data_IF_555893240610
#
_entry.id   IF_555893240610
#
_cell.length_a   1.000
_cell.length_b   1.000
_cell.length_c   1.000
_cell.angle_alpha   90.00
_cell.angle_beta   90.00
_cell.angle_gamma   90.00
#
_symmetry.space_group_name_H-M   'P 1'
#
loop_
_entity.id
_entity.type
_entity.pdbx_description
1 polymer ?
#
# COMPACT_ATOMS: atom_id res chain seq x y z
N UNK A 1 7.18 33.47 -11.42
CA UNK A 1 5.79 32.51 -11.35
C UNK A 1 5.91 32.26 -9.41
N UNK A 2 5.24 32.97 -9.10
CA UNK A 2 5.15 33.20 -7.06
C UNK A 2 4.38 31.60 -6.81
N UNK A 3 4.84 31.15 -5.46
CA UNK A 3 4.28 29.63 -5.17
C UNK A 3 2.77 29.82 -5.06
N UNK A 4 2.11 30.73 -4.61
CA UNK A 4 0.64 31.27 -4.80
C UNK A 4 -0.09 30.70 -6.36
N UNK A 5 0.92 30.90 -7.34
CA UNK A 5 0.14 30.54 -8.84
C UNK A 5 0.52 28.93 -9.21
N UNK A 6 1.49 28.18 -7.96
CA UNK A 6 1.72 26.92 -8.55
C UNK A 6 0.14 25.89 -8.40
N UNK A 7 0.40 24.84 -9.47
CA UNK A 7 -0.97 23.79 -8.73
C UNK A 7 -0.67 23.15 -7.40
N UNK A 8 0.27 23.38 -6.94
CA UNK A 8 0.29 22.60 -5.36
C UNK A 8 0.28 23.26 -4.06
N UNK A 9 -0.30 24.64 -4.27
CA UNK A 9 -0.49 26.18 -3.63
C UNK A 9 -2.23 25.96 -4.01
N UNK A 10 -2.37 25.89 -4.95
CA UNK A 10 -3.97 25.76 -5.60
C UNK A 10 -4.49 24.24 -4.56
N UNK A 11 -4.21 23.25 -5.25
CA UNK A 11 -4.27 21.89 -4.45
C UNK A 11 -5.16 22.53 -3.19
N UNK A 12 -3.68 22.66 -2.05
CA UNK A 12 -3.88 23.19 -1.08
C UNK A 12 -5.26 23.70 -0.10
N UNK A 13 -5.17 25.27 -1.37
CA UNK A 13 -6.39 26.17 -1.46
C UNK A 13 -7.30 25.82 -1.60
N UNK A 14 -7.27 24.97 -2.70
CA UNK A 14 -9.16 24.28 -2.82
C UNK A 14 -9.77 23.03 -2.00
N UNK A 15 -8.35 22.37 -1.31
CA UNK A 15 -8.92 21.42 -0.56
C UNK A 15 -8.68 21.53 1.52
N UNK A 16 -8.74 22.74 1.52
CA UNK A 16 -8.93 23.43 2.83
C UNK A 16 -10.40 23.12 2.53
N UNK A 17 -10.02 23.20 4.62
CA UNK A 17 -11.54 23.30 4.85
C UNK A 17 -11.50 24.90 5.92
N UNK A 18 -12.67 25.52 5.83
CA UNK A 18 -12.69 27.17 6.68
C UNK A 18 -14.24 26.86 6.99
N UNK A 19 -14.57 27.90 8.00
CA UNK A 19 -15.96 27.83 8.59
C UNK A 19 -16.99 29.06 7.51
N UNK A 20 -16.24 29.28 6.30
CA UNK A 20 -17.23 29.69 5.35
C UNK A 20 -17.30 28.53 3.93
N UNK A 21 -17.02 27.51 4.42
CA UNK A 21 -17.09 26.27 3.15
C UNK A 21 -17.25 24.86 4.47
N UNK A 22 -17.28 24.78 5.71
CA UNK A 22 -18.25 23.86 6.43
C UNK A 22 -19.35 23.58 6.44
N UNK A 23 -20.06 22.34 5.52
CA UNK A 23 -21.01 21.95 4.95
C UNK A 23 -21.39 22.19 3.84
N UNK A 24 -20.84 22.60 3.00
CA UNK A 24 -20.81 22.80 1.42
C UNK A 24 -20.17 21.14 1.21
N UNK A 25 -21.59 20.97 -0.02
CA UNK A 25 -20.92 19.61 -0.55
C UNK A 25 -20.59 19.37 -1.76
N UNK A 26 -19.77 19.24 -1.73
CA UNK A 26 -19.29 18.48 -3.34
C UNK A 26 -20.06 17.51 -4.02
N UNK A 27 -19.76 17.43 -5.44
CA UNK A 27 -20.48 16.58 -5.89
C UNK A 27 -20.81 15.16 -5.08
N UNK A 28 -21.80 14.28 -5.39
CA UNK A 28 -22.10 13.28 -4.25
C UNK A 28 -21.27 12.15 -5.34
N UNK A 29 -20.03 11.62 -4.66
CA UNK A 29 -19.72 10.42 -5.54
C UNK A 29 -20.27 9.21 -4.74
N UNK A 30 -21.07 7.95 -5.33
CA UNK A 30 -21.80 6.89 -4.76
C UNK A 30 -20.48 6.41 -3.46
N UNK A 31 -20.98 5.82 -2.50
CA UNK A 31 -19.79 4.71 -1.72
C UNK A 31 -19.45 3.83 -2.74
N UNK A 32 -18.12 3.03 -2.52
CA UNK A 32 -18.37 1.57 -2.72
C UNK A 32 -17.62 1.14 -1.79
N UNK A 33 -17.82 -0.62 -2.32
CA UNK A 33 -17.50 -1.45 -0.73
C UNK A 33 -15.85 -0.88 -0.38
N UNK A 34 -15.70 -1.24 0.85
CA UNK A 34 -14.35 -1.03 1.64
C UNK A 34 -13.28 -2.00 1.22
N UNK A 35 -13.74 -3.33 0.49
CA UNK A 35 -13.16 -5.23 0.56
C UNK A 35 -13.15 -4.91 -1.19
N UNK A 36 -12.06 -5.01 -2.17
CA UNK A 36 -11.67 -5.47 -3.09
C UNK A 36 -11.81 -7.23 -3.59
N UNK A 37 -12.41 -7.88 -3.94
CA UNK A 37 -12.14 -9.66 -3.68
C UNK A 37 -11.78 -10.22 -5.01
N UNK A 38 -11.26 -10.94 -5.91
CA UNK A 38 -10.54 -12.07 -6.81
C UNK A 38 -11.38 -13.23 -6.54
N UNK A 39 -13.02 -13.38 -6.77
CA UNK A 39 -13.69 -14.98 -5.81
C UNK A 39 -13.10 -15.91 -6.89
N UNK A 40 -12.46 -15.85 -8.26
CA UNK A 40 -12.44 -16.73 -9.14
C UNK A 40 -10.38 -16.90 -9.29
N UNK A 41 -9.93 -15.86 -8.24
CA UNK A 41 -8.44 -16.40 -8.37
C UNK A 41 -7.89 -17.27 -7.46
N UNK A 42 -6.87 -17.70 -7.55
CA UNK A 42 -6.19 -18.96 -6.83
C UNK A 42 -5.57 -17.90 -5.84
N UNK A 43 -5.68 -18.37 -4.16
CA UNK A 43 -5.98 -18.21 -3.13
C UNK A 43 -4.36 -18.56 -2.00
N UNK A 44 -3.40 -17.43 -1.59
CA UNK A 44 -2.99 -18.44 -0.59
C UNK A 44 -2.66 -17.75 0.78
N UNK A 45 -3.46 -18.64 1.76
CA UNK A 45 -3.70 -18.24 3.12
C UNK A 45 -2.37 -18.10 3.59
N UNK A 46 -3.00 -16.34 4.48
CA UNK A 46 -1.32 -15.88 5.11
C UNK A 46 -1.84 -16.20 6.52
N UNK A 47 -1.36 -16.47 7.42
CA UNK A 47 -0.96 -17.10 8.83
C UNK A 47 -0.41 -15.99 9.69
N UNK A 48 -0.84 -15.55 11.17
CA UNK A 48 0.21 -15.17 12.05
C UNK A 48 -0.07 -16.59 13.13
N UNK A 49 0.48 -17.20 13.35
CA UNK A 49 1.03 -18.10 14.35
C UNK A 49 1.49 -17.38 15.92
N UNK A 50 2.32 -16.33 15.84
CA UNK A 50 3.05 -15.80 17.01
C UNK A 50 3.95 -15.04 16.20
N UNK A 51 4.16 -13.99 16.92
CA UNK A 51 5.48 -12.72 16.95
C UNK A 51 6.37 -13.04 16.97
N UNK A 52 7.84 -13.10 16.27
CA UNK A 52 9.15 -13.33 16.27
C UNK A 52 9.38 -12.30 17.43
N UNK A 53 10.36 -12.65 18.10
CA UNK A 53 11.73 -11.85 19.06
C UNK A 53 11.56 -11.28 17.75
N UNK A 54 11.68 -9.35 18.41
CA UNK A 54 12.12 -8.51 17.78
C UNK A 54 12.95 -7.55 18.78
N UNK A 55 13.62 -6.65 18.08
CA UNK A 55 14.03 -5.55 18.65
C UNK A 55 13.45 -4.74 19.34
N UNK A 56 13.43 -3.34 20.22
CA UNK A 56 12.91 -2.79 20.82
C UNK A 56 12.56 -1.82 20.50
N UNK A 57 11.55 -1.29 20.41
CA UNK A 57 10.50 -0.35 19.01
C UNK A 57 11.58 0.80 18.55
N UNK A 58 12.18 1.62 19.91
CA UNK A 58 13.11 2.66 19.84
C UNK A 58 14.02 2.72 19.29
N UNK A 59 14.63 1.06 19.24
CA UNK A 59 15.90 0.67 18.39
C UNK A 59 15.44 0.53 16.75
N UNK A 60 14.06 0.11 16.71
CA UNK A 60 13.72 -0.15 15.37
C UNK A 60 13.54 1.12 14.78
N UNK A 61 13.35 2.36 15.24
CA UNK A 61 12.97 3.57 15.05
C UNK A 61 14.32 4.38 14.37
N UNK A 62 15.48 4.24 15.57
CA UNK A 62 16.80 4.38 14.98
C UNK A 62 17.65 3.56 14.06
N UNK A 63 17.30 2.69 13.67
CA UNK A 63 17.48 1.38 12.78
C UNK A 63 17.48 1.78 11.36
N UNK A 64 16.43 2.13 11.27
CA UNK A 64 15.27 2.19 10.06
C UNK A 64 15.88 3.18 9.18
N UNK A 65 16.41 2.59 7.86
CA UNK A 65 16.83 3.40 6.75
C UNK A 65 16.22 2.78 4.81
N UNK A 66 16.31 3.77 4.28
CA UNK A 66 15.95 3.58 3.19
C UNK A 66 17.49 2.78 2.30
N UNK A 67 17.00 1.50 2.63
CA UNK A 67 18.21 0.56 2.03
C UNK A 67 17.89 -0.67 0.73
N UNK A 68 18.67 -0.37 -0.32
CA UNK A 68 18.22 -0.81 -1.92
C UNK A 68 19.47 -1.86 -2.21
N UNK A 69 20.42 -2.71 -1.50
CA UNK A 69 20.78 -3.55 -2.24
C UNK A 69 20.23 -4.85 -1.90
N UNK A 70 19.54 -5.21 -2.53
CA UNK A 70 18.56 -6.54 -2.44
C UNK A 70 19.70 -8.02 -2.92
N UNK A 71 19.82 -8.92 -1.96
CA UNK A 71 20.60 -10.05 -2.42
C UNK A 71 19.66 -11.21 -3.53
N UNK A 72 18.46 -10.48 -4.10
CA UNK A 72 17.83 -11.61 -4.59
C UNK A 72 17.22 -12.81 -3.54
N UNK A 73 17.09 -12.64 -2.68
CA UNK A 73 16.87 -14.12 -1.65
C UNK A 73 15.51 -14.07 -0.99
N UNK A 74 15.17 -15.61 -1.25
CA UNK A 74 14.06 -15.98 -0.88
C UNK A 74 13.19 -15.11 0.57
N UNK A 75 12.14 -14.58 0.72
CA UNK A 75 11.08 -14.50 2.04
C UNK A 75 10.92 -15.46 2.01
N UNK A 76 10.18 -16.15 3.63
CA UNK A 76 9.39 -17.12 3.60
C UNK A 76 7.86 -16.53 3.60
N UNK A 77 6.61 -17.42 3.40
CA UNK A 77 5.23 -17.16 3.62
C UNK A 77 5.39 -16.65 4.58
N UNK A 78 5.75 -16.81 6.49
CA UNK A 78 5.98 -16.50 7.79
C UNK A 78 6.01 -14.71 7.44
N UNK A 79 7.37 -14.49 6.80
CA UNK A 79 7.58 -13.35 6.39
C UNK A 79 6.82 -12.36 5.88
N UNK A 80 6.21 -12.98 4.76
CA UNK A 80 5.13 -12.19 4.03
C UNK A 80 4.00 -11.91 4.66
N UNK A 81 3.75 -12.71 5.56
CA UNK A 81 2.64 -12.86 6.21
C UNK A 81 2.54 -11.74 7.17
N UNK A 82 3.58 -11.39 7.89
CA UNK A 82 3.90 -10.34 8.80
C UNK A 82 3.81 -8.74 8.15
N UNK A 83 4.57 -8.94 7.36
CA UNK A 83 4.45 -7.68 6.32
C UNK A 83 3.05 -7.29 6.24
N UNK A 84 2.22 -8.20 5.34
CA UNK A 84 0.96 -7.87 5.02
C UNK A 84 0.17 -7.50 6.12
N UNK A 85 0.27 -8.03 7.57
CA UNK A 85 -0.28 -7.82 8.51
C UNK A 85 -0.03 -6.89 9.07
N UNK A 86 1.22 -6.34 8.97
CA UNK A 86 1.60 -4.86 9.38
C UNK A 86 1.08 -3.63 8.89
N UNK A 87 0.77 -4.18 7.33
CA UNK A 87 0.27 -3.33 6.26
C UNK A 87 -1.09 -2.82 6.97
N UNK A 88 -1.67 -4.07 6.54
CA UNK A 88 -3.37 -3.88 7.13
C UNK A 88 -3.95 -4.84 7.72
N UNK A 89 -3.61 -5.89 8.44
CA UNK A 89 -4.09 -6.52 9.49
C UNK A 89 -4.51 -6.27 10.10
N UNK A 90 -6.41 -7.24 10.35
CA UNK A 90 -7.14 -6.64 11.54
C UNK A 90 -6.96 -7.01 12.69
N UNK A 91 -7.01 -5.53 13.14
CA UNK A 91 -6.43 -5.54 14.95
C UNK A 91 -7.72 -6.01 15.68
N UNK A 92 -9.25 -5.17 15.08
CA UNK A 92 -10.34 -5.52 15.85
C UNK A 92 -11.69 -5.22 15.05
N UNK A 93 -12.77 -4.78 15.89
CA UNK A 93 -14.01 -4.69 15.42
C UNK A 93 -15.11 -3.42 15.92
N UNK A 94 -15.02 -2.81 15.10
CA UNK A 94 -15.41 -1.64 15.73
C UNK A 94 -17.09 -1.89 15.00
N UNK A 95 -18.44 -1.73 15.13
CA UNK A 95 -19.44 -2.16 14.38
C UNK A 95 -19.22 -2.63 13.12
N UNK A 96 -19.83 -2.10 11.95
CA UNK A 96 -20.01 -2.82 10.99
C UNK A 96 -18.22 -2.65 10.46
N UNK A 97 -16.86 -1.77 10.79
CA UNK A 97 -15.72 -1.89 10.52
C UNK A 97 -14.80 -2.67 10.73
N UNK A 98 -14.18 -3.22 10.50
CA UNK A 98 -12.88 -3.82 10.79
C UNK A 98 -11.81 -3.48 10.54
N UNK A 99 -11.24 -3.12 12.03
CA UNK A 99 -9.98 -2.10 12.25
C UNK A 99 -8.85 -2.61 12.12
N UNK A 100 -8.03 -2.04 11.57
CA UNK A 100 -6.59 -2.47 10.17
C UNK A 100 -5.55 -1.78 11.41
N UNK A 101 -4.44 -2.55 11.27
CA UNK A 101 -2.88 -2.08 11.81
C UNK A 101 -2.55 -0.24 11.69
N UNK A 102 -3.28 0.26 10.39
CA UNK A 102 -2.74 1.08 9.84
C UNK A 102 -4.25 1.74 10.23
N UNK A 103 -4.39 2.91 10.82
CA UNK A 103 -5.79 4.37 10.88
C UNK A 103 -6.08 4.45 9.44
N UNK A 104 -7.47 4.81 9.22
CA UNK A 104 -7.48 5.18 8.28
C UNK A 104 -9.01 6.23 8.20
N UNK A 105 -9.10 7.50 7.75
CA UNK A 105 -9.87 8.06 7.82
C UNK A 105 -10.99 7.86 7.89
N UNK A 106 -12.26 8.05 8.95
CA UNK A 106 -13.18 7.61 9.20
C UNK A 106 -13.75 6.39 8.93
N UNK A 107 -12.69 5.12 8.82
CA UNK A 107 -12.44 3.86 8.51
C UNK A 107 -13.02 3.59 7.24
N UNK A 108 -12.59 4.27 6.23
CA UNK A 108 -13.17 4.53 4.78
C UNK A 108 -12.15 3.29 3.92
N UNK A 109 -10.93 3.48 4.59
CA UNK A 109 -10.06 1.96 3.73
C UNK A 109 -10.06 2.46 2.68
N UNK A 110 -9.54 3.45 1.96
CA UNK A 110 -9.56 3.57 0.39
C UNK A 110 -8.37 2.82 -0.15
N UNK A 111 -7.03 2.20 0.83
CA UNK A 111 -5.75 1.73 -0.19
C UNK A 111 -6.08 -0.01 0.00
N UNK A 112 -5.95 0.10 -1.51
CA UNK A 112 -5.47 -1.86 -1.53
C UNK A 112 -4.08 -1.54 -1.76
N UNK A 113 -3.77 -3.12 -1.46
CA UNK A 113 -2.38 -3.67 -1.51
C UNK A 113 -2.01 -4.87 -2.50
N UNK A 114 -1.18 -4.76 -3.30
CA UNK A 114 -0.48 -5.61 -4.40
C UNK A 114 0.56 -5.92 -4.16
N UNK A 115 1.12 -7.21 -4.07
CA UNK A 115 2.23 -7.72 -4.00
C UNK A 115 2.96 -8.08 -5.27
N UNK A 116 4.02 -7.46 -5.63
CA UNK A 116 4.82 -8.39 -6.56
C UNK A 116 5.70 -9.21 -5.70
N UNK A 117 5.38 -10.46 -5.56
CA UNK A 117 6.29 -11.37 -5.49
C UNK A 117 7.33 -12.04 -6.18
N UNK A 118 8.56 -12.00 -6.17
CA UNK A 118 9.72 -11.71 -7.22
C UNK A 118 10.50 -13.14 -6.95
N UNK A 119 10.57 -13.32 -5.68
CA UNK A 119 11.59 -14.29 -4.66
C UNK A 119 10.90 -15.00 -3.16
N UNK A 120 10.21 -16.12 -3.23
CA UNK A 120 9.72 -16.50 -2.31
C UNK A 120 10.07 -17.63 -2.07
N UNK A 121 10.09 -18.65 -0.63
CA UNK A 121 10.48 -19.79 -0.93
C UNK A 121 9.16 -21.08 -0.92
N UNK A 122 8.15 -20.44 -0.85
CA UNK A 122 6.28 -20.65 -0.70
C UNK A 122 5.81 -20.33 -1.72
N UNK A 123 6.00 -19.60 -2.28
CA UNK A 123 4.66 -18.42 -3.22
C UNK A 123 5.48 -18.54 -4.63
N UNK A 124 4.55 -18.84 -5.55
CA UNK A 124 5.37 -18.67 -6.70
C UNK A 124 5.25 -17.41 -7.37
N UNK A 125 6.45 -16.98 -8.10
CA UNK A 125 6.17 -15.20 -8.03
C UNK A 125 5.38 -15.03 -8.91
N UNK A 126 4.87 -13.63 -8.86
CA UNK A 126 3.20 -13.23 -9.43
C UNK A 126 3.00 -11.94 -8.72
N UNK A 127 2.13 -11.35 -9.11
CA UNK A 127 1.10 -10.03 -8.94
C UNK A 127 0.06 -10.73 -8.37
N UNK A 128 -0.05 -10.23 -7.08
CA UNK A 128 -1.07 -10.91 -6.16
C UNK A 128 -1.83 -9.41 -5.34
N UNK A 129 -3.26 -9.74 -4.79
CA UNK A 129 -3.92 -9.07 -4.34
C UNK A 129 -3.95 -8.80 -2.84
N UNK A 130 -4.05 -8.67 -1.82
CA UNK A 130 -4.01 -8.84 -0.46
C UNK A 130 -5.79 -8.24 0.17
N UNK A 131 -6.63 -9.83 0.09
CA UNK A 131 -7.69 -9.91 0.69
C UNK A 131 -7.67 -9.57 1.99
N UNK A 132 -8.21 -8.55 2.67
CA UNK A 132 -8.35 -8.06 4.11
C UNK A 132 -9.29 -9.27 5.02
N UNK A 133 -10.50 -9.88 4.10
CA UNK A 133 -11.15 -10.62 4.97
C UNK A 133 -10.82 -11.66 4.97
N UNK A 134 -10.33 -12.51 4.49
CA UNK A 134 -9.87 -13.82 4.17
C UNK A 134 -8.31 -13.57 5.14
N UNK A 135 -7.32 -12.69 4.99
CA UNK A 135 -6.21 -12.20 5.26
C UNK A 135 -5.53 -13.79 4.08
N UNK A 136 -5.87 -13.19 3.00
CA UNK A 136 -5.07 -14.15 1.94
C UNK A 136 -4.71 -13.44 0.69
N UNK A 137 -3.49 -14.03 0.26
CA UNK A 137 -3.10 -13.61 -1.12
C UNK A 137 -3.84 -14.23 -2.72
N UNK A 138 -4.73 -13.33 -3.43
CA UNK A 138 -5.57 -13.92 -4.74
C UNK A 138 -4.11 -13.53 -5.50
N UNK A 139 -3.87 -14.78 -6.43
CA UNK A 139 -3.24 -14.30 -7.70
C UNK A 139 -3.72 -13.61 -9.10
N UNK A 140 -3.27 -13.07 -9.36
CA UNK A 140 -3.43 -12.37 -10.42
C UNK A 140 -3.05 -12.42 -11.91
N UNK A 141 -1.46 -12.35 -11.59
CA UNK A 141 -0.68 -12.62 -12.95
C UNK A 141 0.61 -13.62 -11.95
N UNK A 142 1.21 -14.42 -13.00
CA UNK A 142 2.31 -14.95 -12.90
C UNK A 142 3.52 -15.04 -13.70
N UNK A 143 4.55 -14.93 -12.90
CA UNK A 143 5.88 -14.69 -13.03
C UNK A 143 6.84 -13.87 -12.63
N UNK A 144 7.62 -13.66 -12.53
CA UNK A 144 8.81 -12.33 -12.10
C UNK A 144 8.24 -11.09 -12.94
N UNK A 145 8.45 -10.29 -12.05
CA UNK A 145 7.72 -8.86 -12.50
C UNK A 145 8.96 -7.95 -12.00
N UNK A 146 10.18 -7.76 -11.27
CA UNK A 146 10.98 -6.62 -10.88
C UNK A 146 11.28 -6.31 -12.59
N UNK A 147 12.02 -6.98 -12.92
CA UNK A 147 12.33 -5.90 -14.34
C UNK A 147 11.31 -5.06 -14.86
N UNK A 148 9.99 -5.49 -15.04
CA UNK A 148 8.91 -4.52 -15.49
C UNK A 148 8.74 -3.19 -14.38
N UNK A 149 8.39 -4.17 -13.59
CA UNK A 149 8.21 -2.63 -12.05
C UNK A 149 9.70 -1.83 -11.84
N UNK A 150 10.70 -2.36 -12.02
CA UNK A 150 12.16 -1.06 -12.70
C UNK A 150 11.89 -0.57 -13.88
N UNK A 151 11.31 -0.96 -14.79
CA UNK A 151 11.34 -0.16 -16.06
C UNK A 151 10.01 0.94 -15.83
N UNK A 152 9.10 0.68 -15.20
CA UNK A 152 7.58 1.54 -14.65
C UNK A 152 7.93 2.32 -13.70
N UNK A 153 9.18 2.09 -12.83
CA UNK A 153 9.67 3.09 -11.68
C UNK A 153 10.91 3.86 -11.85
N UNK A 154 10.66 4.52 -13.02
CA UNK A 154 11.60 5.47 -13.84
C UNK A 154 13.19 4.09 -14.22
N UNK A 155 13.14 3.22 -14.52
CA UNK A 155 14.38 2.55 -14.16
C UNK A 155 15.20 2.74 -13.23
N UNK A 156 14.49 2.53 -11.82
CA UNK A 156 15.26 2.14 -10.94
C UNK A 156 15.27 0.62 -10.18
N UNK A 157 16.68 0.61 -10.82
CA UNK A 157 17.22 -1.47 -10.97
C UNK A 157 17.09 -2.15 -9.40
N UNK A 158 17.19 -1.06 -8.43
CA UNK A 158 17.10 -1.62 -7.30
C UNK A 158 15.94 -2.62 -7.15
N UNK A 159 14.53 -2.17 -7.59
CA UNK A 159 13.32 -3.30 -7.66
C UNK A 159 13.37 -4.61 -8.14
N UNK A 160 14.34 -4.93 -9.30
CA UNK A 160 14.76 -6.39 -9.77
C UNK A 160 15.75 -7.05 -8.69
N UNK A 161 15.67 -6.88 -7.78
CA UNK A 161 16.52 -7.25 -6.80
C UNK A 161 15.64 -7.63 -5.58
N UNK A 162 14.47 -6.83 -5.04
CA UNK A 162 13.64 -7.26 -3.96
C UNK A 162 12.72 -8.10 -4.09
N UNK A 163 12.89 -8.67 -3.17
CA UNK A 163 11.75 -10.13 -2.59
C UNK A 163 10.55 -9.82 -2.77
N UNK A 164 10.34 -8.55 -2.22
CA UNK A 164 8.59 -7.96 -2.73
C UNK A 164 8.81 -6.96 -3.09
N UNK A 165 7.53 -6.60 -3.65
CA UNK A 165 7.03 -5.13 -3.98
C UNK A 165 5.72 -4.91 -3.53
N UNK A 166 5.52 -3.97 -2.40
CA UNK A 166 4.40 -3.66 -2.27
C UNK A 166 3.79 -2.79 -3.14
N UNK A 167 2.65 -2.42 -3.55
CA UNK A 167 2.35 -1.50 -4.40
C UNK A 167 0.84 -1.09 -3.50
N UNK A 168 0.72 -0.28 -3.82
CA UNK A 168 -0.46 0.52 -3.23
C UNK A 168 -1.48 1.47 -3.85
N UNK A 169 -2.60 0.82 -4.31
CA UNK A 169 -3.82 1.72 -5.24
C UNK A 169 -4.51 2.39 -4.32
N UNK A 170 -5.53 3.65 -4.39
CA UNK A 170 -6.37 3.62 -3.81
C UNK A 170 -7.20 4.07 -4.61
N UNK A 171 -8.98 3.49 -4.54
CA UNK A 171 -10.10 4.08 -4.61
C UNK A 171 -10.53 4.86 -3.76
N UNK A 172 -10.49 5.85 -4.56
CA UNK A 172 -11.06 7.29 -4.25
C UNK A 172 -12.19 7.23 -4.17
N UNK A 173 -13.21 7.14 -4.53
CA UNK A 173 -14.78 7.10 -4.18
C UNK A 173 -14.74 6.59 -3.03
N UNK A 174 -13.95 5.66 -2.39
CA UNK A 174 -14.20 5.30 -0.59
C UNK A 174 -14.05 6.49 0.33
N UNK A 175 -12.74 7.50 -0.22
CA UNK A 175 -12.79 8.50 0.58
C UNK A 175 -13.80 9.33 0.33
N UNK A 176 -13.74 9.93 -1.17
CA UNK A 176 -14.00 11.09 -1.75
C UNK A 176 -15.73 11.17 -1.71
N UNK A 177 -16.73 9.86 -1.41
CA UNK A 177 -17.77 10.04 -1.12
C UNK A 177 -18.06 10.69 0.18
N UNK A 178 -17.58 10.84 1.54
CA UNK A 178 -17.49 11.55 2.48
C UNK A 178 -17.05 12.76 2.35
N UNK A 179 -15.74 12.96 2.32
CA UNK A 179 -15.15 14.12 2.42
C UNK A 179 -14.83 14.95 1.11
N UNK A 180 -15.64 14.22 0.13
CA UNK A 180 -15.24 15.56 -0.74
C UNK A 180 -13.40 15.40 -1.38
N UNK A 181 -13.01 16.38 -2.11
CA UNK A 181 -11.86 16.50 -2.66
C UNK A 181 -11.14 16.82 -1.42
N UNK A 182 -11.15 17.21 -0.13
CA UNK A 182 -10.37 17.07 0.64
C UNK A 182 -10.10 15.57 1.20
N UNK A 183 -10.61 14.29 0.66
CA UNK A 183 -10.29 13.23 1.07
C UNK A 183 -9.29 13.14 0.33
N UNK A 184 -8.47 13.17 -0.88
CA UNK A 184 -7.63 12.92 -1.22
C UNK A 184 -5.78 13.16 -0.33
N UNK A 185 -6.08 14.22 0.91
CA UNK A 185 -5.33 14.55 1.72
C UNK A 185 -5.11 13.19 2.86
N UNK A 186 -6.40 12.83 2.74
CA UNK A 186 -6.62 11.58 4.05
C UNK A 186 -5.91 10.33 3.19
N UNK A 187 -6.61 10.35 1.81
CA UNK A 187 -5.65 8.74 1.21
C UNK A 187 -3.86 8.96 0.56
N UNK A 188 -3.27 10.05 0.98
CA UNK A 188 -2.13 10.43 0.80
C UNK A 188 -1.37 10.18 2.53
N UNK A 189 -2.23 10.45 3.61
CA UNK A 189 -2.19 10.23 4.97
C UNK A 189 -2.08 8.53 4.72
N UNK A 190 -3.34 8.13 5.03
CA UNK A 190 -3.49 6.29 5.28
C UNK A 190 -2.34 5.51 4.41
N UNK A 191 -1.89 5.97 3.04
CA UNK A 191 -1.01 5.20 2.29
C UNK A 191 0.16 5.14 3.14
N UNK A 192 0.64 6.05 3.42
CA UNK A 192 1.92 7.10 4.27
C UNK A 192 2.30 5.95 5.71
N UNK A 193 0.94 6.24 6.43
CA UNK A 193 0.75 5.20 7.50
C UNK A 193 1.03 3.58 7.35
N UNK A 194 0.46 3.02 6.31
CA UNK A 194 0.48 1.46 5.81
C UNK A 194 2.07 1.74 5.76
N UNK A 195 2.33 2.37 4.52
CA UNK A 195 4.00 1.89 3.98
C UNK A 195 5.00 2.13 5.38
N UNK A 196 4.65 3.25 6.41
CA UNK A 196 5.71 3.13 7.48
C UNK A 196 5.51 2.04 8.37
N UNK A 197 4.69 1.50 8.95
CA UNK A 197 4.51 0.08 9.26
C UNK A 197 4.80 -1.16 8.71
N UNK A 198 5.12 -1.27 7.47
CA UNK A 198 5.40 -2.10 6.02
C UNK A 198 7.35 -2.02 6.63
N UNK A 199 7.57 -0.58 6.65
CA UNK A 199 9.16 -0.32 6.62
C UNK A 199 9.52 -0.60 7.93
N UNK A 200 8.84 -0.30 9.31
CA UNK A 200 9.13 -0.73 10.84
C UNK A 200 9.38 -2.27 10.71
N UNK A 201 7.93 -2.69 9.94
CA UNK A 201 8.42 -4.28 10.13
C UNK A 201 9.59 -4.96 9.90
N UNK A 202 9.82 -4.17 8.43
CA UNK A 202 10.70 -5.09 7.73
C UNK A 202 12.02 -4.72 8.83
N UNK A 203 12.47 -3.62 9.17
CA UNK A 203 13.64 -3.38 10.00
C UNK A 203 13.26 -4.21 10.96
N UNK A 204 12.18 -4.49 12.01
CA UNK A 204 12.16 -5.61 12.92
C UNK A 204 12.52 -6.97 12.86
N UNK A 205 12.31 -7.26 11.32
CA UNK A 205 12.49 -8.87 10.69
C UNK A 205 13.61 -8.65 10.30
N UNK A 206 14.65 -7.71 10.06
CA UNK A 206 16.40 -7.94 9.49
C UNK A 206 16.26 -7.42 8.55
N UNK A 207 14.89 -7.14 7.60
CA UNK A 207 15.13 -6.80 6.00
C UNK A 207 15.40 -5.48 5.95
N UNK A 208 15.58 -5.21 4.70
CA UNK A 208 16.18 -4.11 4.14
C UNK A 208 14.42 -3.52 2.98
N UNK A 209 14.12 -1.81 3.43
CA UNK A 209 12.96 -1.57 2.37
C UNK A 209 13.28 -0.44 2.15
N UNK A 210 12.39 0.02 1.05
CA UNK A 210 12.76 1.61 0.68
C UNK A 210 11.75 1.59 0.02
N UNK A 211 11.07 2.98 0.44
CA UNK A 211 9.84 3.37 -0.20
C UNK A 211 9.90 4.24 -1.34
N UNK A 212 9.37 3.85 -2.51
CA UNK A 212 8.93 4.01 -3.61
C UNK A 212 8.20 4.85 -4.82
N UNK A 213 8.11 6.77 -4.30
CA UNK A 213 6.86 7.60 -5.17
C UNK A 213 6.87 8.06 -6.46
N UNK A 214 8.27 7.23 -7.25
CA UNK A 214 8.35 8.09 -8.42
C UNK A 214 7.79 6.90 -9.07
N UNK A 215 6.96 6.84 -10.25
CA UNK A 215 6.78 6.06 -10.96
C UNK A 215 5.99 6.53 -12.46
N UNK A 216 5.65 5.76 -13.89
CA UNK A 216 4.72 5.88 -14.22
C UNK A 216 3.45 5.77 -13.97
N UNK A 217 2.39 6.78 -13.29
CA UNK A 217 1.56 6.35 -12.76
C UNK A 217 0.14 5.94 -13.96
N UNK A 218 -0.05 5.97 -14.95
CA UNK A 218 -1.02 5.75 -15.89
C UNK A 218 -0.52 4.38 -16.54
N UNK A 219 1.08 4.12 -16.69
CA UNK A 219 1.52 2.88 -17.26
C UNK A 219 1.44 1.58 -16.25
N UNK A 220 1.44 1.81 -14.70
CA UNK A 220 1.32 1.38 -13.72
C UNK A 220 0.47 0.89 -13.42
N UNK A 221 -0.94 1.75 -13.34
CA UNK A 221 -2.76 1.51 -13.12
C UNK A 221 -2.94 0.39 -14.51
N UNK A 222 -2.30 0.26 -15.82
CA UNK A 222 -2.68 -0.33 -16.89
C UNK A 222 -2.27 -1.32 -16.42
N UNK A 223 -0.46 -1.56 -16.16
CA UNK A 223 0.10 -3.30 -15.96
C UNK A 223 -0.86 -3.71 -15.07
N UNK A 224 -1.62 -3.64 -13.66
CA UNK A 224 -2.38 -3.79 -13.07
C UNK A 224 -3.56 -4.44 -13.27
N UNK A 225 -4.05 -3.60 -14.30
CA UNK A 225 -5.24 -3.55 -15.01
C UNK A 225 -6.65 -2.86 -13.97
N UNK A 226 -6.28 -1.86 -13.47
CA UNK A 226 -6.78 -1.22 -12.30
C UNK A 226 -8.12 -0.46 -12.83
N UNK A 227 -9.25 -0.41 -12.69
CA UNK A 227 -10.68 0.34 -13.20
C UNK A 227 -10.43 1.71 -12.77
N UNK A 228 -11.28 2.56 -13.67
CA UNK A 228 -11.62 3.69 -13.61
C UNK A 228 -11.73 4.18 -12.48
N UNK A 229 -11.03 5.39 -11.30
CA UNK A 229 -11.51 5.46 -10.23
C UNK A 229 -10.84 4.71 -9.22
N UNK A 230 -9.52 4.04 -9.62
CA UNK A 230 -8.42 3.19 -8.75
C UNK A 230 -7.26 3.57 -9.50
N UNK A 231 -5.76 4.24 -8.31
CA UNK A 231 -4.93 4.75 -9.16
C UNK A 231 -3.89 4.25 -7.81
N UNK A 232 -2.45 3.62 -8.47
CA UNK A 232 -1.39 3.20 -7.72
C UNK A 232 -1.25 4.91 -7.58
N UNK A 233 -0.81 5.08 -5.90
CA UNK A 233 -0.32 6.24 -5.35
C UNK A 233 1.10 5.90 -4.49
N UNK A 234 1.59 4.92 -4.16
CA UNK A 234 2.44 4.19 -3.93
C UNK A 234 3.20 3.10 -3.74
N UNK A 235 4.81 2.91 -3.20
CA UNK A 235 5.20 1.45 -3.38
C UNK A 235 6.32 1.21 -2.32
N UNK A 236 6.72 0.23 -2.22
CA UNK A 236 7.83 -0.36 -1.28
C UNK A 236 8.53 -1.49 -1.82
N UNK A 237 9.67 -1.52 -1.62
CA UNK A 237 10.36 -2.65 -1.73
C UNK A 237 11.40 -3.38 -0.61
N UNK A 238 10.61 -4.54 -0.46
CA UNK A 238 11.34 -5.41 0.91
C UNK A 238 12.22 -6.54 0.25
N UNK A 239 13.66 -7.09 0.96
CA UNK A 239 14.07 -8.32 0.62
C UNK A 239 15.50 -8.35 1.73
N UNK A 240 16.18 -9.15 1.27
CA UNK A 240 17.72 -9.40 2.38
C UNK A 240 18.68 -9.50 1.55
#
# INVERSE_FOLDING_TARGET
MGLKETQAYQFLKFTNLSLKNLGIREAVVPPVSPFKEYPDAKKIKLFIDEFPPTPNFFEILSKRRSKRGYKRAPLSLKEISLLCYSAQGVTGIAGPYLLRTAPSAGALYPIETYLAVNFSSEIEPGIYHLEIRDFSLALLKKGYMGKILSELALGQAFLEGASVIFIWSAVLSRTISKYGSRGLRYIFMDVAHICQNVLLASEALGLKACPVGAFFDEELNKFLELDNGESVIYMATVGK
#
